data_IF_162231046746
#
_entry.id   IF_162231046746
#
_cell.length_a   1.000
_cell.length_b   1.000
_cell.length_c   1.000
_cell.angle_alpha   90.00
_cell.angle_beta   90.00
_cell.angle_gamma   90.00
#
_symmetry.space_group_name_H-M   'P 1'
#
loop_
_entity.id
_entity.type
_entity.pdbx_description
1 polymer ?
#
# COMPACT_ATOMS: atom_id res chain seq x y z
N UNK A 1 5.61 12.47 17.14
CA UNK A 1 7.04 11.81 16.88
C UNK A 1 6.07 10.24 17.27
N UNK A 2 5.72 10.02 18.10
CA UNK A 2 5.02 8.80 18.29
C UNK A 2 3.88 8.32 17.41
N UNK A 3 3.08 8.59 16.67
CA UNK A 3 2.58 8.01 15.45
C UNK A 3 3.45 8.12 14.22
N UNK A 4 4.29 8.56 14.11
CA UNK A 4 5.83 8.52 12.60
C UNK A 4 6.21 6.94 13.59
N UNK A 5 6.41 6.64 15.26
CA UNK A 5 6.77 5.37 14.76
C UNK A 5 6.13 4.06 15.17
N UNK A 6 5.13 4.08 15.35
CA UNK A 6 3.86 3.15 15.18
C UNK A 6 4.03 3.29 13.08
N UNK A 7 4.18 4.30 12.25
CA UNK A 7 4.04 3.85 11.22
C UNK A 7 5.51 3.22 10.92
N UNK A 8 6.28 3.53 11.22
CA UNK A 8 7.87 2.42 10.61
C UNK A 8 7.34 1.55 11.05
N UNK A 9 6.83 0.82 12.50
CA UNK A 9 6.78 -0.22 13.13
C UNK A 9 5.88 -1.28 12.29
N UNK A 10 4.52 -0.67 12.04
CA UNK A 10 3.53 -1.10 11.33
C UNK A 10 3.97 -1.74 9.83
N UNK A 11 4.73 -1.31 8.81
CA UNK A 11 5.48 -0.80 7.59
C UNK A 11 6.46 -2.04 8.14
N UNK A 12 7.51 -1.94 8.95
CA UNK A 12 8.28 -3.01 8.95
C UNK A 12 7.50 -4.40 9.10
N UNK A 13 6.84 -4.23 9.67
CA UNK A 13 5.89 -5.44 10.00
C UNK A 13 5.53 -5.98 8.84
N UNK A 14 4.70 -5.27 8.34
CA UNK A 14 3.96 -5.61 7.04
C UNK A 14 4.85 -6.42 5.75
N UNK A 15 6.09 -5.51 6.11
CA UNK A 15 7.28 -5.99 4.30
C UNK A 15 7.77 -7.20 4.90
N UNK A 16 8.43 -7.20 6.31
CA UNK A 16 8.94 -8.74 6.68
C UNK A 16 7.80 -9.83 6.87
N UNK A 17 6.69 -9.69 7.03
CA UNK A 17 6.00 -10.89 7.02
C UNK A 17 5.37 -11.25 5.17
N UNK A 18 5.70 -10.18 4.82
CA UNK A 18 4.93 -10.32 3.09
C UNK A 18 6.26 -10.87 2.08
N UNK A 19 7.46 -11.03 2.42
CA UNK A 19 8.62 -11.57 1.42
C UNK A 19 8.33 -12.81 1.07
N UNK A 20 7.79 -13.72 1.96
CA UNK A 20 8.27 -14.99 2.40
C UNK A 20 7.37 -16.12 1.24
N UNK A 21 6.38 -15.21 1.42
CA UNK A 21 4.82 -15.95 1.58
C UNK A 21 4.81 -16.94 0.55
N UNK A 22 4.97 -16.90 -0.75
CA UNK A 22 5.18 -17.18 -2.27
C UNK A 22 6.12 -18.77 -1.82
N UNK A 23 7.40 -18.91 -1.44
CA UNK A 23 8.13 -19.31 -1.37
C UNK A 23 7.64 -20.54 -0.55
N UNK A 24 7.33 -20.13 1.41
CA UNK A 24 6.81 -21.07 1.81
C UNK A 24 5.55 -21.63 1.66
N UNK A 25 4.45 -20.95 0.67
CA UNK A 25 3.71 -21.32 0.00
C UNK A 25 3.80 -22.83 -0.85
N UNK A 26 5.05 -22.77 -1.76
CA UNK A 26 5.47 -23.43 -2.58
C UNK A 26 6.48 -24.71 -2.01
N UNK A 27 6.98 -24.19 -1.12
CA UNK A 27 7.43 -25.68 0.26
C UNK A 27 6.30 -26.15 0.66
N UNK A 28 5.35 -26.18 1.07
CA UNK A 28 3.72 -26.84 1.61
C UNK A 28 3.15 -27.26 0.76
N UNK A 29 4.05 -27.38 -0.56
CA UNK A 29 3.29 -28.01 -1.95
C UNK A 29 2.34 -27.32 -2.42
N UNK A 30 1.66 -26.09 -2.52
CA UNK A 30 0.93 -25.14 -3.06
C UNK A 30 0.96 -24.89 -4.66
N UNK A 31 0.56 -25.55 -5.17
CA UNK A 31 0.21 -25.08 -6.93
C UNK A 31 0.93 -23.66 -7.33
N UNK A 32 1.19 -23.23 -8.43
CA UNK A 32 1.26 -21.78 -8.42
C UNK A 32 -0.07 -21.02 -8.73
N UNK A 33 -1.32 -21.38 -8.91
CA UNK A 33 -2.86 -21.05 -8.59
C UNK A 33 -2.94 -20.91 -7.10
N UNK A 34 -2.82 -21.80 -6.52
CA UNK A 34 -2.58 -21.77 -5.10
C UNK A 34 -2.33 -20.53 -4.29
N UNK A 35 -1.03 -20.45 -4.75
CA UNK A 35 -0.03 -19.37 -4.07
C UNK A 35 -0.80 -17.68 -4.42
N UNK A 36 -1.00 -17.93 -5.62
CA UNK A 36 -1.93 -16.55 -6.44
C UNK A 36 -3.52 -16.62 -5.17
N UNK A 37 -3.85 -17.44 -5.00
CA UNK A 37 -5.58 -17.41 -4.20
C UNK A 37 -4.94 -17.35 -2.87
N UNK A 38 -3.71 -17.76 -2.09
CA UNK A 38 -3.29 -17.15 -0.47
C UNK A 38 -3.16 -15.47 -0.67
N UNK A 39 -2.41 -14.88 -1.94
CA UNK A 39 -2.37 -13.38 -2.28
C UNK A 39 -3.64 -12.63 -2.36
N UNK A 40 -4.55 -13.44 -3.11
CA UNK A 40 -5.98 -13.04 -3.45
C UNK A 40 -6.70 -12.64 -1.96
N UNK A 41 -6.86 -13.81 -1.76
CA UNK A 41 -7.37 -13.84 0.45
C UNK A 41 -6.62 -12.75 1.13
N UNK A 42 -5.75 -12.42 1.60
CA UNK A 42 -5.40 -11.73 1.72
C UNK A 42 -5.18 -10.27 1.71
N UNK A 43 -5.41 -9.83 -0.14
CA UNK A 43 -6.06 -8.78 -0.65
C UNK A 43 -7.07 -8.07 -0.41
N UNK A 44 -8.09 -8.99 -0.39
CA UNK A 44 -9.66 -9.25 -0.36
C UNK A 44 -9.95 -8.78 1.29
N UNK A 45 -9.58 -9.62 2.31
CA UNK A 45 -9.27 -9.31 3.77
C UNK A 45 -9.18 -7.71 4.02
N UNK A 46 -7.84 -7.31 3.32
CA UNK A 46 -7.01 -5.99 3.91
C UNK A 46 -8.44 -4.75 2.45
N UNK A 47 -8.82 -5.31 1.69
CA UNK A 47 -9.57 -4.52 0.88
C UNK A 47 -10.58 -4.21 1.98
N UNK A 48 -11.88 -5.06 2.10
CA UNK A 48 -12.85 -5.24 2.85
C UNK A 48 -12.60 -4.30 4.46
N UNK A 49 -11.56 -4.93 5.27
CA UNK A 49 -11.59 -4.27 6.34
C UNK A 49 -11.05 -2.63 6.31
N UNK A 50 -10.20 -2.20 5.26
CA UNK A 50 -9.98 -0.78 5.48
C UNK A 50 -10.84 -0.07 5.19
N UNK A 51 -12.07 -0.06 4.52
CA UNK A 51 -13.01 0.30 4.05
C UNK A 51 -14.17 0.49 4.93
N UNK A 52 -14.30 -0.96 6.13
CA UNK A 52 -15.04 -0.92 7.03
C UNK A 52 -14.71 -0.42 8.54
N UNK A 53 -13.53 -0.46 8.61
CA UNK A 53 -12.76 0.33 9.93
C UNK A 53 -12.36 2.12 9.92
N UNK A 54 -12.08 1.97 8.68
CA UNK A 54 -12.19 3.39 8.12
C UNK A 54 -13.06 4.37 8.59
N UNK A 55 -14.49 3.59 7.96
CA UNK A 55 -15.74 4.31 8.49
C UNK A 55 -16.13 4.11 9.84
N UNK A 56 -15.91 3.24 10.47
CA UNK A 56 -16.12 2.70 11.44
C UNK A 56 -15.14 3.47 13.00
N UNK A 57 -14.26 4.46 12.56
CA UNK A 57 -13.22 5.26 13.11
C UNK A 57 -14.02 6.37 13.11
N UNK A 58 -14.64 6.82 11.96
CA UNK A 58 -15.44 8.18 11.64
C UNK A 58 -16.66 8.62 12.77
N UNK A 59 -17.28 6.86 13.33
CA UNK A 59 -18.35 6.68 13.92
C UNK A 59 -18.30 6.69 15.46
N UNK A 60 -16.58 5.98 15.81
CA UNK A 60 -16.48 5.57 17.55
C UNK A 60 -15.73 6.02 17.85
N UNK A 61 -14.57 6.47 16.84
CA UNK A 61 -13.33 7.80 17.31
C UNK A 61 -12.11 6.92 17.09
N UNK A 62 -11.07 7.64 16.87
CA UNK A 62 -10.00 7.09 16.33
C UNK A 62 -8.72 5.98 16.88
N UNK A 63 -8.59 6.15 18.50
CA UNK A 63 -7.47 5.49 19.39
C UNK A 63 -8.40 4.55 19.58
N UNK A 64 -10.18 3.92 19.84
CA UNK A 64 -10.30 2.71 19.60
C UNK A 64 -9.96 1.48 18.90
N UNK A 65 -9.99 2.15 17.37
CA UNK A 65 -10.05 1.14 16.34
C UNK A 65 -8.44 1.25 16.08
N UNK A 66 -7.10 1.74 16.85
CA UNK A 66 -5.62 1.87 16.68
C UNK A 66 -5.41 1.04 17.63
N UNK A 67 -6.12 0.72 18.83
CA UNK A 67 -5.39 -0.21 19.45
C UNK A 67 -6.00 -1.55 19.56
N UNK A 68 -7.28 -1.96 19.07
CA UNK A 68 -7.81 -2.91 18.58
C UNK A 68 -7.45 -3.28 17.54
N UNK A 69 -7.26 -2.52 16.52
CA UNK A 69 -6.21 -2.87 15.02
C UNK A 69 -4.76 -3.76 15.42
N UNK A 70 -3.97 -2.75 16.47
CA UNK A 70 -2.38 -2.85 16.56
C UNK A 70 -2.45 -4.52 17.02
N UNK A 71 -3.29 -4.47 18.93
CA UNK A 71 -3.64 -5.24 19.22
C UNK A 71 -3.90 -6.85 18.72
N UNK A 72 -4.74 -7.05 17.69
CA UNK A 72 -5.47 -8.15 16.89
C UNK A 72 -3.98 -8.30 15.81
N UNK A 73 -3.59 -7.30 14.71
CA UNK A 73 -2.76 -7.65 14.21
C UNK A 73 -1.62 -8.34 14.83
N UNK A 74 -1.15 -8.07 16.25
CA UNK A 74 0.15 -8.89 16.25
C UNK A 74 -0.03 -9.94 16.77
N UNK A 75 -1.32 -10.42 17.25
CA UNK A 75 -1.70 -11.93 17.81
C UNK A 75 -1.90 -12.27 15.68
N UNK A 76 -2.44 -12.06 15.29
CA UNK A 76 -2.75 -12.78 13.64
C UNK A 76 -1.65 -12.75 13.02
N UNK A 77 -0.34 -11.96 13.05
CA UNK A 77 0.88 -12.03 12.38
C UNK A 77 1.25 -13.19 13.27
N UNK A 78 1.50 -13.37 14.31
CA UNK A 78 1.81 -14.50 15.31
C UNK A 78 1.09 -15.88 14.96
N UNK A 79 0.09 -15.69 14.43
CA UNK A 79 -0.42 -17.19 13.92
C UNK A 79 -0.40 -17.71 12.95
N UNK A 80 0.81 -17.05 11.89
CA UNK A 80 1.37 -17.53 10.68
C UNK A 80 2.42 -18.35 10.95
N UNK A 81 3.02 -18.07 11.95
CA UNK A 81 4.08 -19.00 12.65
C UNK A 81 3.56 -20.44 12.84
N UNK A 82 2.33 -20.81 12.41
CA UNK A 82 1.33 -22.10 12.63
C UNK A 82 1.88 -22.89 11.32
N UNK A 83 1.82 -21.79 10.59
CA UNK A 83 2.02 -22.72 8.42
C UNK A 83 3.06 -22.59 8.80
N UNK A 84 4.69 -22.62 9.24
CA UNK A 84 5.59 -22.63 9.07
C UNK A 84 5.69 -24.76 9.35
N UNK A 85 6.70 -25.39 8.38
CA UNK A 85 6.89 -26.80 9.07
C UNK A 85 7.53 -26.99 9.87
N UNK A 86 8.71 -26.17 10.15
CA UNK A 86 10.26 -26.28 10.80
C UNK A 86 9.22 -25.95 12.44
N UNK A 87 8.22 -25.04 12.68
CA UNK A 87 8.04 -24.71 13.89
C UNK A 87 6.86 -25.52 14.40
N UNK A 88 5.38 -26.27 13.55
CA UNK A 88 4.68 -27.59 13.74
C UNK A 88 4.78 -28.53 13.16
N UNK A 89 4.20 -29.61 13.75
CA UNK A 89 4.47 -30.72 13.01
C UNK A 89 4.34 -30.55 11.29
N UNK A 90 4.88 -31.42 10.85
CA UNK A 90 4.47 -31.29 8.98
C UNK A 90 3.24 -31.64 8.73
N UNK A 91 2.35 -32.47 9.38
CA UNK A 91 1.06 -32.85 9.14
C UNK A 91 -0.09 -31.92 9.38
N UNK A 92 0.80 -30.83 10.48
CA UNK A 92 -0.51 -29.64 10.41
C UNK A 92 0.04 -28.32 8.87
N UNK A 93 0.73 -28.22 8.51
CA UNK A 93 1.65 -27.22 7.68
C UNK A 93 0.81 -27.61 6.31
N UNK A 94 0.19 -26.65 6.28
CA UNK A 94 -0.93 -26.74 4.90
C UNK A 94 -0.54 -25.21 3.82
N UNK A 95 -0.96 -25.49 3.00
CA UNK A 95 -1.34 -24.09 2.09
C UNK A 95 -2.51 -23.33 2.39
N UNK A 96 -3.51 -24.33 2.91
CA UNK A 96 -4.78 -23.83 3.40
C UNK A 96 -4.91 -23.13 4.64
N UNK A 97 -4.13 -23.34 5.42
CA UNK A 97 -3.89 -23.08 6.63
C UNK A 97 -3.13 -21.29 6.66
N UNK A 98 -2.02 -21.25 5.80
CA UNK A 98 -1.37 -20.28 5.50
C UNK A 98 -2.53 -19.87 4.89
N UNK A 99 -3.28 -20.04 4.13
CA UNK A 99 -4.15 -19.34 2.93
C UNK A 99 -5.35 -18.26 4.43
N UNK A 100 -5.54 -18.78 5.43
CA UNK A 100 -6.53 -18.87 6.18
C UNK A 100 -5.54 -18.13 7.52
N UNK A 101 -4.74 -17.73 7.65
CA UNK A 101 -3.86 -17.53 8.63
C UNK A 101 -3.28 -15.76 8.15
N UNK A 102 -3.31 -15.74 6.45
CA UNK A 102 -2.77 -14.50 5.72
C UNK A 102 -4.76 -14.19 5.83
N UNK A 103 -5.16 -14.39 5.12
CA UNK A 103 -6.66 -13.93 5.56
C UNK A 103 -6.79 -12.81 6.76
N UNK A 104 -7.05 -13.51 7.63
CA UNK A 104 -6.91 -13.02 9.34
C UNK A 104 -5.83 -11.74 9.40
N UNK A 105 -4.59 -12.32 8.90
CA UNK A 105 -3.91 -10.88 9.18
C UNK A 105 -4.14 -10.26 7.95
N UNK A 106 -4.89 -10.47 6.41
CA UNK A 106 -5.00 -9.18 5.86
C UNK A 106 -6.18 -8.32 6.52
N UNK A 107 -7.31 -8.66 7.68
CA UNK A 107 -8.32 -8.19 7.83
C UNK A 107 -7.98 -7.62 8.97
N UNK A 108 -6.80 -7.97 9.94
CA UNK A 108 -6.60 -7.35 11.09
C UNK A 108 -5.96 -5.85 10.94
N UNK A 109 -4.63 -5.95 9.74
CA UNK A 109 -3.93 -5.02 9.88
C UNK A 109 -4.58 -3.72 8.61
N UNK A 110 -6.11 -4.06 8.05
CA UNK A 110 -6.75 -2.88 7.84
C UNK A 110 -7.57 -2.36 8.42
N UNK A 111 -7.64 -2.87 10.29
CA UNK A 111 -8.37 -2.40 10.99
C UNK A 111 -7.93 -0.63 11.52
N UNK A 112 -6.68 -0.57 11.22
CA UNK A 112 -6.62 0.76 11.83
C UNK A 112 -5.05 1.71 11.38
N UNK A 113 -5.33 1.73 10.05
CA UNK A 113 -4.43 2.53 9.29
C UNK A 113 -4.81 3.92 9.05
N UNK A 114 -6.63 3.56 8.56
CA UNK A 114 -7.33 4.85 7.98
C UNK A 114 -7.47 5.50 9.17
N UNK A 115 -7.75 5.30 10.49
CA UNK A 115 -7.89 6.22 11.74
C UNK A 115 -6.50 6.47 12.40
N UNK A 116 -5.54 5.75 11.71
CA UNK A 116 -3.71 6.60 12.73
C UNK A 116 -3.53 7.31 11.35
N UNK A 117 -4.08 7.41 10.13
CA UNK A 117 -4.16 8.86 8.83
C UNK A 117 -4.73 9.90 9.61
N UNK A 118 -5.68 9.50 9.80
CA UNK A 118 -6.86 10.28 10.02
C UNK A 118 -6.49 11.50 11.63
N UNK A 119 -5.96 10.59 12.65
CA UNK A 119 -5.35 10.99 13.76
C UNK A 119 -4.10 12.06 13.61
N UNK A 120 -3.12 11.43 12.70
CA UNK A 120 -1.99 12.63 12.45
C UNK A 120 -2.64 13.80 11.68
N UNK A 121 -3.59 13.90 10.96
CA UNK A 121 -3.85 14.90 10.30
C UNK A 121 -4.50 15.99 11.30
N UNK A 122 -5.83 14.95 12.43
CA UNK A 122 -6.17 15.70 13.55
C UNK A 122 -5.35 16.24 14.40
N UNK A 123 -4.28 15.65 14.60
CA UNK A 123 -2.96 16.15 15.52
C UNK A 123 -2.53 17.83 15.03
N UNK A 124 -2.56 17.70 13.49
CA UNK A 124 -1.21 18.53 12.96
C UNK A 124 -0.30 18.69 12.49
N UNK A 125 -0.10 17.03 12.29
CA UNK A 125 1.42 16.62 12.13
C UNK A 125 1.68 16.39 10.38
N UNK A 126 2.60 16.14 9.99
CA UNK A 126 2.71 16.21 8.37
C UNK A 126 2.31 15.34 8.17
N UNK A 127 1.61 14.49 6.76
CA UNK A 127 1.68 13.46 6.34
C UNK A 127 2.32 12.97 5.29
N UNK A 128 2.86 13.33 4.97
CA UNK A 128 4.22 13.48 4.22
C UNK A 128 5.55 12.86 5.09
N UNK A 129 5.58 13.64 6.32
CA UNK A 129 6.76 13.32 7.53
C UNK A 129 5.99 11.55 7.58
N UNK A 130 4.81 11.44 8.25
CA UNK A 130 4.55 10.52 8.23
C UNK A 130 4.58 9.18 7.77
N UNK A 131 4.30 9.35 5.93
CA UNK A 131 4.55 8.63 5.28
C UNK A 131 5.79 8.13 5.11
N UNK A 132 6.92 9.29 4.93
CA UNK A 132 8.39 8.53 5.12
C UNK A 132 8.56 7.57 6.09
N UNK A 133 8.33 7.91 7.30
CA UNK A 133 8.49 6.61 8.01
C UNK A 133 8.02 5.52 7.48
N UNK A 134 6.89 5.32 7.01
CA UNK A 134 6.68 4.16 6.67
C UNK A 134 7.01 3.41 4.97
N UNK A 135 7.70 4.37 4.47
CA UNK A 135 8.87 3.84 3.08
C UNK A 135 9.83 3.39 4.36
N UNK A 136 10.87 4.24 5.03
CA UNK A 136 11.62 3.54 6.08
C UNK A 136 11.51 2.44 6.13
N UNK A 137 10.23 2.07 7.24
CA UNK A 137 9.60 0.85 7.78
C UNK A 137 9.86 -0.38 6.78
N UNK A 138 9.46 0.01 5.80
CA UNK A 138 9.43 -0.47 4.40
C UNK A 138 10.73 -1.76 4.53
N UNK A 139 11.47 -0.64 4.17
CA UNK A 139 12.76 -1.37 3.79
C UNK A 139 13.29 -1.38 4.52
N UNK A 140 13.04 -1.48 5.97
CA UNK A 140 13.77 -2.28 7.38
C UNK A 140 13.33 -3.47 7.57
N UNK A 141 11.67 -3.31 7.51
CA UNK A 141 11.29 -4.84 7.64
C UNK A 141 11.65 -5.73 6.53
N UNK A 142 11.83 -5.47 5.32
CA UNK A 142 12.34 -6.63 4.14
C UNK A 142 14.64 -6.61 4.51
N UNK A 143 14.61 -5.76 4.49
CA UNK A 143 15.99 -6.32 5.15
C UNK A 143 16.23 -7.00 6.55
N UNK A 144 15.53 -6.75 7.21
CA UNK A 144 15.55 -7.46 8.49
C UNK A 144 15.32 -9.02 8.30
N UNK A 145 14.03 -9.11 7.65
CA UNK A 145 13.68 -10.50 7.69
C UNK A 145 14.43 -11.19 6.26
N UNK A 146 15.37 -10.19 5.48
CA UNK A 146 15.88 -11.17 4.53
C UNK A 146 17.61 -11.87 5.66
N UNK A 147 18.15 -10.66 6.62
CA UNK A 147 18.96 -11.57 7.31
C UNK A 147 18.22 -12.75 8.07
N UNK A 148 17.05 -12.54 8.87
CA UNK A 148 16.49 -13.89 9.40
C UNK A 148 16.90 -15.10 9.00
N UNK A 149 16.37 -15.04 7.51
CA UNK A 149 16.53 -15.90 6.60
C UNK A 149 15.45 -17.16 6.85
N UNK A 150 14.69 -17.03 8.10
CA UNK A 150 13.56 -18.35 8.42
C UNK A 150 12.19 -17.50 8.50
N UNK A 151 11.22 -18.38 8.03
CA UNK A 151 9.84 -17.86 7.79
C UNK A 151 9.19 -17.31 9.13
N UNK A 152 9.41 -18.36 10.24
CA UNK A 152 8.91 -18.18 11.25
C UNK A 152 9.86 -17.09 12.22
N UNK A 153 10.82 -16.73 12.16
CA UNK A 153 11.47 -15.73 12.75
C UNK A 153 10.98 -14.49 11.81
N UNK A 154 10.26 -14.07 10.77
CA UNK A 154 9.66 -13.17 10.10
C UNK A 154 8.20 -12.72 10.54
N UNK A 155 7.85 -13.82 11.00
CA UNK A 155 6.32 -13.62 11.51
C UNK A 155 6.59 -13.34 12.82
N UNK A 156 7.53 -13.97 13.48
CA UNK A 156 7.61 -13.49 15.13
C UNK A 156 8.25 -11.94 15.10
N UNK A 157 9.00 -11.52 14.00
CA UNK A 157 9.86 -10.03 14.00
C UNK A 157 8.28 -9.20 13.82
N UNK A 158 7.55 -9.47 12.85
CA UNK A 158 5.97 -8.82 12.45
C UNK A 158 4.90 -8.60 13.49
N UNK A 159 5.63 -9.90 13.91
CA UNK A 159 4.43 -9.91 15.37
C UNK A 159 5.01 -8.98 16.34
N UNK A 160 6.19 -8.98 16.86
CA UNK A 160 6.91 -8.04 17.65
C UNK A 160 7.03 -6.41 17.35
N UNK A 161 7.08 -6.27 15.78
CA UNK A 161 7.07 -5.00 15.58
C UNK A 161 5.64 -4.29 16.28
N UNK A 162 4.23 -5.25 15.87
CA UNK A 162 2.98 -4.75 15.70
C UNK A 162 3.25 -4.58 17.76
N UNK A 163 2.96 -5.62 17.89
CA UNK A 163 3.10 -5.18 19.54
C UNK A 163 3.79 -4.02 20.23
N UNK A 164 5.01 -3.71 19.93
CA UNK A 164 5.76 -2.55 19.88
C UNK A 164 4.99 -1.46 19.60
N UNK A 165 4.21 -1.58 18.52
CA UNK A 165 3.40 -0.48 18.00
C UNK A 165 1.93 -0.20 18.63
N UNK A 166 1.30 -1.41 19.19
CA UNK A 166 0.54 -1.02 19.98
C UNK A 166 0.29 -0.62 21.49
N UNK A 167 1.89 -0.67 22.40
CA UNK A 167 2.41 -0.78 23.43
C UNK A 167 2.82 0.81 23.32
N UNK A 168 2.92 1.28 21.99
CA UNK A 168 3.57 2.60 21.96
C UNK A 168 2.61 3.51 21.73
N UNK A 169 1.06 2.95 21.42
CA UNK A 169 -0.31 3.97 20.93
C UNK A 169 -1.28 4.03 22.05
N UNK A 170 -0.45 3.50 23.62
CA UNK A 170 -1.11 3.86 24.81
C UNK A 170 -0.78 5.14 25.02
N UNK A 171 0.77 5.72 24.66
CA UNK A 171 1.08 7.01 25.37
C UNK A 171 0.83 8.03 24.23
N UNK A 172 -0.10 7.60 22.96
CA UNK A 172 -0.66 8.63 22.41
C UNK A 172 -1.34 9.65 23.08
N UNK A 173 -1.70 10.80 22.80
CA UNK A 173 -3.04 11.86 23.58
C UNK A 173 -3.91 11.75 22.93
N UNK A 174 -5.20 11.69 23.60
CA UNK A 174 -6.27 11.49 22.94
C UNK A 174 -6.80 12.76 22.46
N UNK A 175 -6.65 12.69 21.37
CA UNK A 175 -7.37 14.03 20.45
C UNK A 175 -9.25 13.98 20.43
N UNK A 176 -9.58 15.12 20.59
CA UNK A 176 -10.93 15.38 20.12
C UNK A 176 -11.79 15.61 18.73
N UNK A 177 -12.11 13.92 18.28
CA UNK A 177 -12.39 13.87 17.12
C UNK A 177 -13.81 14.36 16.83
N UNK A 178 -14.50 14.66 15.88
CA UNK A 178 -15.57 14.37 15.61
C UNK A 178 -16.10 13.34 15.52
N UNK A 179 -17.19 12.96 16.19
CA UNK A 179 -17.98 11.54 16.04
C UNK A 179 -18.98 11.90 14.42
N UNK A 180 -18.92 11.54 13.91
CA UNK A 180 -19.24 11.89 11.95
C UNK A 180 -20.70 10.21 12.05
N UNK A 181 -21.86 10.89 11.81
CA UNK A 181 -22.88 10.01 11.62
C UNK A 181 -22.55 9.94 10.17
N UNK A 182 -21.82 8.31 9.58
CA UNK A 182 -21.95 7.98 8.19
C UNK A 182 -22.12 7.10 7.60
N UNK A 183 -22.84 7.17 6.32
CA UNK A 183 -24.30 6.08 6.04
C UNK A 183 -22.65 5.01 5.47
N UNK A 184 -23.34 4.07 5.27
CA UNK A 184 -22.74 2.12 5.41
C UNK A 184 -22.10 2.35 3.76
N UNK A 185 -22.68 3.32 2.56
CA UNK A 185 -22.49 3.79 1.66
C UNK A 185 -22.88 4.89 1.37
N UNK A 186 -21.74 5.72 1.69
CA UNK A 186 -21.64 7.44 1.79
C UNK A 186 -21.62 8.32 0.30
N UNK A 187 -22.62 7.94 -0.22
CA UNK A 187 -22.62 8.37 -1.84
C UNK A 187 -22.21 9.85 -1.61
N UNK A 188 -22.09 10.44 -1.11
CA UNK A 188 -22.12 11.97 -1.50
C UNK A 188 -20.61 12.08 -1.24
N UNK A 189 -19.74 11.40 -0.45
CA UNK A 189 -18.23 11.12 -0.43
C UNK A 189 -17.08 10.73 -1.66
N UNK A 190 -18.08 9.31 -2.23
CA UNK A 190 -17.89 8.88 -3.00
C UNK A 190 -18.15 9.97 -4.25
N UNK A 191 -19.41 10.65 -4.49
CA UNK A 191 -19.21 11.70 -5.80
C UNK A 191 -18.74 12.89 -5.73
N UNK A 192 -18.26 13.04 -4.47
CA UNK A 192 -17.24 13.78 -4.13
C UNK A 192 -15.95 14.17 -4.56
N UNK A 193 -15.33 12.82 -4.51
CA UNK A 193 -14.13 12.48 -4.92
C UNK A 193 -13.58 11.21 -5.84
N UNK A 194 -14.90 10.59 -6.80
CA UNK A 194 -14.88 9.55 -7.74
C UNK A 194 -13.31 9.93 -8.23
N UNK A 195 -13.27 10.71 -8.94
CA UNK A 195 -12.24 10.60 -9.90
C UNK A 195 -10.84 11.26 -9.42
N UNK A 196 -10.71 10.90 -8.01
CA UNK A 196 -9.57 10.52 -7.69
C UNK A 196 -9.29 9.41 -7.15
N UNK A 197 -10.29 8.33 -6.73
CA UNK A 197 -10.65 7.14 -6.70
C UNK A 197 -10.13 6.34 -8.06
N UNK A 198 -11.01 6.73 -9.15
CA UNK A 198 -10.64 5.83 -10.41
C UNK A 198 -9.53 6.45 -11.17
N UNK A 199 -9.02 7.50 -10.61
CA UNK A 199 -7.84 7.91 -11.41
C UNK A 199 -6.33 7.79 -10.71
N UNK A 200 -6.68 6.73 -9.16
CA UNK A 200 -5.61 5.96 -8.46
C UNK A 200 -5.26 4.65 -8.81
N UNK A 201 -6.93 4.00 -8.77
CA UNK A 201 -7.07 2.78 -9.43
C UNK A 201 -6.38 2.07 -10.99
N UNK A 202 -6.49 3.38 -11.64
CA UNK A 202 -6.32 3.04 -12.95
C UNK A 202 -4.51 2.96 -12.80
N UNK A 203 -3.88 4.08 -12.25
CA UNK A 203 -2.45 4.50 -12.25
C UNK A 203 -1.73 2.97 -11.32
N UNK A 204 -2.46 3.01 -10.13
CA UNK A 204 -2.04 1.89 -9.42
C UNK A 204 -2.07 0.17 -9.48
N UNK A 205 -3.54 0.28 -10.55
CA UNK A 205 -3.48 -1.01 -11.66
C UNK A 205 -2.11 -1.17 -12.44
N UNK A 206 -1.73 -0.20 -13.21
CA UNK A 206 -0.76 0.13 -14.06
C UNK A 206 0.76 -0.40 -13.34
N UNK A 207 0.69 0.35 -11.95
CA UNK A 207 2.11 -0.03 -11.67
C UNK A 207 2.06 -1.57 -10.91
N UNK A 208 0.71 -2.19 -10.56
CA UNK A 208 0.70 -3.66 -10.12
C UNK A 208 1.12 -4.61 -11.60
N UNK A 209 0.47 -4.26 -12.54
CA UNK A 209 1.38 -4.71 -13.98
C UNK A 209 2.64 -4.77 -13.77
N UNK A 210 3.28 -3.76 -13.67
CA UNK A 210 5.15 -4.05 -13.50
C UNK A 210 5.46 -4.39 -12.14
N UNK A 211 4.88 -4.66 -11.56
CA UNK A 211 5.95 -4.89 -10.60
C UNK A 211 5.26 -6.40 -10.40
N UNK A 212 5.02 -7.38 -10.59
CA UNK A 212 4.40 -8.65 -10.65
C UNK A 212 5.71 -9.19 -11.27
N UNK A 213 6.17 -8.56 -12.34
CA UNK A 213 6.95 -9.45 -13.59
C UNK A 213 8.42 -8.38 -12.96
N UNK A 214 8.83 -7.46 -12.37
CA UNK A 214 9.60 -6.44 -12.24
C UNK A 214 11.15 -7.52 -11.85
N UNK A 215 11.00 -8.47 -10.95
CA UNK A 215 12.36 -9.09 -10.83
C UNK A 215 12.76 -9.97 -11.95
N UNK A 216 11.75 -10.39 -13.02
CA UNK A 216 11.73 -11.03 -14.13
C UNK A 216 12.62 -9.93 -15.35
N UNK A 217 11.97 -9.14 -15.41
CA UNK A 217 12.18 -7.79 -16.04
C UNK A 217 13.84 -7.72 -15.74
N UNK A 218 14.11 -7.25 -14.89
CA UNK A 218 15.42 -7.10 -14.02
C UNK A 218 16.52 -8.09 -14.63
N UNK A 219 16.24 -9.75 -14.65
CA UNK A 219 17.00 -10.74 -15.00
C UNK A 219 16.83 -10.81 -16.57
N UNK A 220 16.25 -10.35 -17.27
CA UNK A 220 16.01 -10.38 -18.89
C UNK A 220 17.15 -9.10 -19.15
N UNK A 221 17.01 -8.26 -18.68
CA UNK A 221 18.23 -6.70 -18.51
C UNK A 221 19.55 -7.50 -18.52
N UNK A 222 19.53 -8.44 -17.80
CA UNK A 222 20.99 -9.16 -17.31
C UNK A 222 21.84 -8.68 -15.99
N UNK A 223 20.71 -8.49 -15.54
CA UNK A 223 20.45 -8.62 -13.80
C UNK A 223 20.40 -9.65 -12.86
N UNK A 224 21.09 -9.43 -11.47
CA UNK A 224 20.69 -10.71 -10.74
C UNK A 224 20.01 -10.83 -9.48
N UNK A 225 19.26 -11.22 -8.85
CA UNK A 225 18.86 -11.28 -7.37
C UNK A 225 19.37 -10.10 -6.67
N UNK A 226 20.63 -9.66 -6.79
CA UNK A 226 21.01 -8.37 -6.03
C UNK A 226 20.52 -7.33 -6.43
N UNK A 227 20.46 -7.07 -7.96
CA UNK A 227 20.19 -5.96 -8.45
C UNK A 227 18.87 -5.57 -8.42
N UNK A 228 17.99 -6.76 -7.97
CA UNK A 228 16.40 -6.41 -8.55
C UNK A 228 16.38 -6.09 -6.83
N UNK A 229 17.11 -6.43 -5.32
CA UNK A 229 16.87 -5.87 -3.80
C UNK A 229 17.73 -4.17 -4.05
N UNK A 230 18.70 -4.36 -4.81
CA UNK A 230 19.47 -2.50 -5.04
C UNK A 230 17.87 -2.04 -5.60
N UNK A 231 17.47 -2.29 -6.94
CA UNK A 231 16.86 -1.29 -7.26
C UNK A 231 15.36 -1.17 -6.63
N UNK A 232 14.59 -2.26 -5.63
CA UNK A 232 13.90 -1.96 -4.98
C UNK A 232 13.92 -0.87 -3.72
N UNK A 233 15.32 -0.82 -3.37
CA UNK A 233 15.64 -0.28 -2.20
C UNK A 233 16.61 1.33 -2.58
N UNK A 234 16.44 1.68 -3.89
CA UNK A 234 16.18 3.13 -4.33
C UNK A 234 15.07 3.42 -4.28
N UNK A 235 14.29 2.96 -4.95
CA UNK A 235 12.61 3.10 -4.97
C UNK A 235 12.08 3.95 -4.05
N UNK A 236 12.70 3.01 -2.46
CA UNK A 236 12.01 3.22 -0.78
C UNK A 236 12.32 3.96 -0.17
N UNK A 237 14.07 4.33 -0.70
CA UNK A 237 14.76 5.62 -0.73
C UNK A 237 14.19 6.63 -0.85
N UNK A 238 13.98 6.41 -2.09
CA UNK A 238 13.85 8.23 -3.04
C UNK A 238 12.39 8.58 -2.38
N UNK A 239 11.61 7.45 -1.83
CA UNK A 239 10.21 7.86 -1.21
C UNK A 239 10.44 8.35 0.03
N UNK A 240 11.42 8.05 1.06
CA UNK A 240 11.71 8.31 1.85
C UNK A 240 11.78 10.11 1.99
N UNK A 241 13.01 10.17 1.27
CA UNK A 241 13.49 11.36 1.00
C UNK A 241 12.37 12.49 0.66
N UNK A 242 11.67 11.98 -0.90
CA UNK A 242 10.66 12.97 -0.99
C UNK A 242 9.37 13.22 -0.23
N UNK A 243 9.18 12.39 0.30
CA UNK A 243 7.71 12.28 1.26
C UNK A 243 8.24 13.70 2.56
N UNK A 244 9.25 13.38 2.90
CA UNK A 244 9.85 14.12 4.16
C UNK A 244 9.72 15.88 3.84
N UNK A 245 9.69 16.27 2.44
CA UNK A 245 9.33 17.66 1.86
C UNK A 245 8.13 18.09 1.39
N UNK A 246 7.35 17.54 1.20
CA UNK A 246 6.57 17.19 -0.07
C UNK A 246 5.35 18.06 0.49
N UNK A 247 5.01 18.09 1.31
CA UNK A 247 3.91 18.50 2.62
C UNK A 247 3.52 20.20 2.20
N UNK A 248 4.58 21.08 1.50
CA UNK A 248 4.39 22.57 1.01
C UNK A 248 3.91 22.70 0.37
N UNK A 249 3.76 21.92 -0.61
CA UNK A 249 3.04 22.13 -1.89
C UNK A 249 1.69 21.45 -2.32
N UNK A 250 0.83 21.83 -3.01
CA UNK A 250 -0.52 22.29 -3.22
C UNK A 250 -0.67 20.43 -3.95
N UNK A 251 -1.69 19.66 -3.08
CA UNK A 251 -2.14 18.71 -3.16
C UNK A 251 -3.07 18.23 -4.65
N UNK A 252 -3.66 19.13 -5.38
CA UNK A 252 -3.82 19.11 -6.97
C UNK A 252 -2.72 19.01 -7.50
N UNK A 253 -1.46 20.11 -7.31
CA UNK A 253 -0.36 20.00 -8.33
C UNK A 253 0.27 18.50 -8.00
N UNK A 254 0.45 18.12 -6.13
CA UNK A 254 1.02 16.51 -6.37
C UNK A 254 0.38 15.48 -7.02
N UNK A 255 -0.68 15.65 -6.77
CA UNK A 255 -1.77 14.08 -7.93
C UNK A 255 -1.29 14.39 -9.17
N UNK A 256 -1.29 15.83 -9.95
CA UNK A 256 -1.04 15.79 -11.37
C UNK A 256 0.51 15.43 -11.55
N UNK A 257 1.19 15.48 -10.87
CA UNK A 257 2.80 15.53 -11.02
C UNK A 257 3.22 13.80 -10.85
N UNK A 258 2.31 13.10 -10.02
CA UNK A 258 2.25 12.06 -9.64
C UNK A 258 2.16 10.94 -10.54
N UNK A 259 0.79 11.67 -11.29
CA UNK A 259 0.09 11.10 -12.50
C UNK A 259 0.75 10.67 -13.44
N UNK A 260 1.54 12.15 -13.86
CA UNK A 260 2.29 12.32 -14.95
C UNK A 260 4.00 11.47 -14.87
N UNK A 261 4.24 11.76 -13.78
CA UNK A 261 5.80 11.27 -13.66
C UNK A 261 5.36 10.04 -13.63
N UNK A 262 3.85 9.04 -13.45
CA UNK A 262 3.70 8.03 -13.80
C UNK A 262 3.73 7.06 -15.07
N UNK A 263 3.31 8.10 -15.53
CA UNK A 263 3.21 7.55 -16.76
C UNK A 263 4.45 7.83 -17.71
N UNK A 264 5.14 8.58 -17.57
CA UNK A 264 6.16 9.35 -18.30
C UNK A 264 7.42 7.65 -17.67
N UNK A 265 7.32 7.57 -16.22
CA UNK A 265 8.63 6.75 -16.10
C UNK A 265 8.11 5.25 -16.36
N UNK A 266 6.61 4.76 -16.61
CA UNK A 266 6.29 3.31 -17.25
C UNK A 266 6.96 3.86 -18.46
N UNK A 267 6.36 4.60 -19.01
CA UNK A 267 7.18 4.61 -21.07
C UNK A 267 8.26 4.85 -21.16
N UNK A 268 9.08 4.84 -20.15
CA UNK A 268 10.88 5.40 -20.43
C UNK A 268 11.06 3.61 -19.86
N UNK A 269 10.60 2.94 -18.82
CA UNK A 269 11.08 1.60 -18.67
C UNK A 269 11.09 0.42 -19.98
N UNK A 270 10.17 0.97 -20.74
CA UNK A 270 10.28 -0.02 -21.87
C UNK A 270 11.58 0.37 -23.18
N UNK A 271 11.98 1.65 -22.43
CA UNK A 271 13.47 2.02 -23.20
C UNK A 271 14.65 1.62 -22.72
N UNK A 272 14.22 0.64 -21.53
CA UNK A 272 15.95 -0.13 -20.84
C UNK A 272 16.30 -0.94 -21.88
N UNK A 273 17.58 -0.83 -21.75
CA UNK A 273 18.45 -2.11 -22.88
C UNK A 273 19.43 -2.88 -21.68
N UNK A 274 19.44 -2.36 -20.52
CA UNK A 274 20.34 -3.04 -19.29
C UNK A 274 19.89 -2.54 -17.73
N UNK A 275 20.09 -3.41 -16.93
CA UNK A 275 19.49 -3.12 -15.67
C UNK A 275 19.87 -1.73 -15.34
N UNK A 276 21.30 -1.33 -15.10
CA UNK A 276 21.18 -0.18 -14.89
C UNK A 276 20.85 1.30 -15.19
N UNK A 277 20.25 0.86 -16.21
CA UNK A 277 19.30 2.09 -16.79
C UNK A 277 17.88 2.02 -15.78
N UNK A 278 17.60 1.53 -15.38
CA UNK A 278 16.31 1.42 -14.03
C UNK A 278 16.92 2.61 -12.87
N UNK A 279 18.27 2.41 -12.69
CA UNK A 279 18.54 3.09 -11.57
C UNK A 279 17.57 4.45 -11.34
N UNK A 280 18.00 5.55 -12.39
CA UNK A 280 17.32 6.58 -12.46
C UNK A 280 16.20 6.43 -12.54
N UNK A 281 15.48 5.47 -13.11
CA UNK A 281 13.79 5.16 -13.44
C UNK A 281 13.19 5.08 -12.16
N UNK A 282 13.87 4.21 -11.19
CA UNK A 282 13.63 3.86 -9.80
C UNK A 282 13.50 4.89 -9.06
N UNK A 283 14.21 6.29 -8.96
CA UNK A 283 14.39 7.40 -8.59
C UNK A 283 12.98 8.04 -8.90
N UNK A 284 13.08 8.35 -10.23
CA UNK A 284 11.57 8.85 -10.83
C UNK A 284 10.31 8.37 -10.27
N UNK A 285 10.17 7.01 -10.32
CA UNK A 285 9.19 6.41 -9.53
C UNK A 285 8.86 6.41 -7.85
N UNK A 286 9.88 6.39 -7.46
CA UNK A 286 9.55 6.93 -5.76
C UNK A 286 9.03 8.18 -5.87
N UNK A 287 9.66 9.50 -6.44
CA UNK A 287 9.40 10.95 -6.84
C UNK A 287 7.88 10.63 -7.48
N UNK A 288 7.23 9.91 -8.44
CA UNK A 288 5.75 9.44 -9.03
C UNK A 288 4.81 9.05 -7.64
N UNK A 289 5.45 8.01 -6.89
CA UNK A 289 4.46 7.43 -5.82
C UNK A 289 4.63 8.89 -4.62
N UNK A 290 5.20 9.11 -3.90
CA UNK A 290 4.91 10.18 -3.18
C UNK A 290 4.34 11.10 -3.18
N UNK A 291 4.53 11.90 -4.79
CA UNK A 291 3.67 13.05 -4.98
C UNK A 291 2.42 12.50 -4.76
N UNK A 292 1.83 11.42 -5.57
CA UNK A 292 0.68 10.65 -5.93
C UNK A 292 0.00 10.84 -4.36
N UNK A 293 0.72 9.62 -3.67
CA UNK A 293 0.12 9.14 -2.62
C UNK A 293 0.09 10.05 -1.14
N UNK A 294 0.73 11.45 -0.96
CA UNK A 294 0.88 11.96 -0.20
C UNK A 294 -0.10 13.53 -0.82
N UNK A 295 -0.33 13.59 -1.71
CA UNK A 295 -0.61 14.41 -2.58
C UNK A 295 -2.42 14.11 -2.54
N UNK A 296 -2.78 12.57 -2.55
CA UNK A 296 -4.06 12.37 -2.52
C UNK A 296 -4.45 12.02 -0.98
N UNK A 297 -3.67 11.81 0.01
CA UNK A 297 -3.99 11.94 1.38
C UNK A 297 -4.61 13.69 1.82
N UNK A 298 -3.50 14.19 1.85
CA UNK A 298 -4.17 15.75 1.53
C UNK A 298 -4.82 16.41 0.82
N UNK A 299 -5.08 15.93 0.01
CA UNK A 299 -6.78 16.28 -0.62
C UNK A 299 -7.88 15.62 -0.23
N UNK A 300 -7.38 14.47 0.32
CA UNK A 300 -8.93 13.75 0.83
C UNK A 300 -9.38 14.41 2.71
N UNK A 301 -7.99 14.41 3.22
CA UNK A 301 -8.08 14.85 4.83
C UNK A 301 -8.46 16.38 4.85
N UNK A 302 -7.75 17.46 3.47
CA UNK A 302 -8.45 18.78 3.66
C UNK A 302 -9.82 18.75 3.67
N UNK A 303 -10.47 18.37 2.30
CA UNK A 303 -11.75 18.43 1.36
C UNK A 303 -12.96 17.91 2.61
N UNK A 304 -12.69 16.81 2.97
CA UNK A 304 -13.52 16.00 3.85
C UNK A 304 -13.58 16.53 5.37
N UNK A 305 -15.07 15.79 6.01
CA UNK A 305 -15.03 15.42 7.33
C UNK A 305 -14.20 14.80 7.72
N UNK A 306 -14.79 13.46 6.86
CA UNK A 306 -15.02 11.84 7.42
C UNK A 306 -13.62 11.44 6.68
N UNK A 307 -12.14 11.61 7.51
CA UNK A 307 -11.12 11.44 6.85
C UNK A 307 -10.24 10.07 6.66
N UNK A 308 -11.30 9.57 8.07
CA UNK A 308 -10.65 8.12 8.08
C UNK A 308 -11.44 7.42 6.91
N UNK A 309 -12.72 7.55 6.68
CA UNK A 309 -13.74 6.94 5.62
C UNK A 309 -13.07 6.78 4.31
N UNK A 310 -12.75 8.60 3.79
CA UNK A 310 -11.85 8.66 2.83
C UNK A 310 -10.88 8.11 2.31
N UNK A 311 -10.07 7.67 3.76
CA UNK A 311 -8.71 7.85 3.37
C UNK A 311 -8.51 5.96 3.35
N UNK A 312 -9.66 5.21 4.24
CA UNK A 312 -10.04 4.22 4.51
C UNK A 312 -10.47 3.59 2.48
N UNK A 313 -11.35 4.59 2.08
CA UNK A 313 -11.44 4.35 0.56
C UNK A 313 -10.66 4.14 -0.91
N UNK A 314 -9.50 5.23 -0.12
CA UNK A 314 -8.59 5.08 -0.96
C UNK A 314 -7.63 3.76 -0.89
N UNK A 315 -7.21 3.52 0.45
CA UNK A 315 -6.56 2.39 0.46
C UNK A 315 -7.32 1.08 -0.03
N UNK A 316 -8.41 0.79 0.20
CA UNK A 316 -9.23 -0.04 -0.19
C UNK A 316 -9.03 -0.03 -1.61
N UNK A 317 -9.25 0.99 -2.76
CA UNK A 317 -8.77 1.34 -4.08
C UNK A 317 -7.13 0.70 -4.51
N UNK A 318 -6.46 1.22 -3.67
CA UNK A 318 -5.17 0.43 -3.60
C UNK A 318 -4.84 -0.75 -3.37
N UNK A 319 -5.35 -1.19 -2.77
CA UNK A 319 -5.63 -2.78 -2.42
C UNK A 319 -6.01 -3.68 -3.77
N UNK A 320 -7.74 -3.15 -4.45
CA UNK A 320 -8.13 -3.54 -5.14
C UNK A 320 -7.70 -3.40 -6.08
N UNK A 321 -6.50 -2.59 -7.22
CA UNK A 321 -5.60 -1.94 -7.94
C UNK A 321 -4.45 -2.75 -7.95
N UNK A 322 -3.85 -3.42 -6.82
CA UNK A 322 -3.18 -4.48 -6.78
C UNK A 322 -3.36 -6.15 -7.17
N UNK A 323 -4.65 -6.63 -6.53
CA UNK A 323 -5.45 -7.50 -7.39
C UNK A 323 -5.14 -7.51 -8.51
N UNK A 324 -6.24 -6.72 -9.38
CA UNK A 324 -6.74 -5.99 -10.96
C UNK A 324 -5.05 -6.04 -11.68
N UNK A 325 -4.22 -5.39 -10.96
CA UNK A 325 -2.43 -5.39 -12.04
C UNK A 325 -2.34 -6.73 -11.98
N UNK A 326 -2.17 -7.36 -10.56
CA UNK A 326 -1.48 -8.70 -10.85
C UNK A 326 -1.60 -9.62 -11.94
N UNK A 327 -3.31 -9.20 -11.85
CA UNK A 327 -4.04 -10.62 -12.70
C UNK A 327 -3.60 -9.71 -14.09
N UNK A 328 -4.25 -8.94 -14.68
CA UNK A 328 -3.91 -7.66 -15.64
C UNK A 328 -2.13 -8.21 -16.49
N UNK A 329 -1.28 -7.59 -15.60
CA UNK A 329 0.19 -8.03 -15.86
C UNK A 329 0.69 -9.47 -16.16
N UNK A 330 0.35 -10.14 -15.25
CA UNK A 330 0.42 -11.51 -15.29
C UNK A 330 0.04 -11.85 -17.01
N UNK A 331 -1.25 -11.78 -16.60
CA UNK A 331 -1.86 -12.32 -18.24
C UNK A 331 -1.41 -11.76 -19.34
N UNK A 332 -0.73 -10.37 -20.04
CA UNK A 332 -0.32 -9.80 -20.62
C UNK A 332 1.07 -9.96 -21.25
N UNK A 333 1.87 -10.36 -19.89
CA UNK A 333 3.21 -10.19 -19.90
C UNK A 333 3.42 -12.10 -20.62
N UNK A 334 2.31 -12.82 -20.01
CA UNK A 334 2.40 -14.45 -20.72
C UNK A 334 2.18 -13.99 -22.31
N UNK A 335 1.12 -13.39 -22.40
CA UNK A 335 0.76 -13.62 -24.21
C UNK A 335 1.62 -12.55 -24.68
N UNK A 336 2.07 -11.65 -24.86
CA UNK A 336 2.22 -10.29 -25.23
C UNK A 336 4.13 -9.85 -24.66
N UNK A 337 4.67 -10.17 -23.71
CA UNK A 337 5.52 -10.14 -23.02
C UNK A 337 6.08 -8.70 -22.32
N UNK A 338 7.10 -8.67 -21.68
CA UNK A 338 7.50 -7.74 -20.44
C UNK A 338 7.18 -6.05 -21.46
N UNK A 339 7.43 -6.13 -22.51
CA UNK A 339 7.49 -4.30 -22.92
C UNK A 339 5.72 -4.13 -23.20
N UNK A 340 4.96 -5.29 -23.78
CA UNK A 340 3.66 -4.81 -23.97
C UNK A 340 3.07 -4.51 -22.52
N UNK A 341 3.08 -5.13 -20.97
CA UNK A 341 3.15 -5.21 -19.79
C UNK A 341 3.00 -3.57 -19.81
N UNK A 342 4.23 -3.09 -19.93
CA UNK A 342 4.92 -1.89 -19.30
C UNK A 342 4.08 -0.46 -20.08
N UNK A 343 3.85 -0.92 -21.93
CA UNK A 343 3.16 -0.23 -22.19
C UNK A 343 1.50 0.22 -21.70
N UNK A 344 0.98 -1.09 -21.36
CA UNK A 344 -0.27 -1.14 -20.77
C UNK A 344 -0.25 -0.05 -19.39
N UNK A 345 0.82 -0.29 -18.52
CA UNK A 345 0.94 0.16 -17.45
C UNK A 345 1.34 2.08 -17.21
N UNK A 346 1.66 2.35 -18.45
CA UNK A 346 1.64 3.67 -19.17
C UNK A 346 0.41 4.26 -19.44
N UNK A 347 -0.40 3.40 -20.17
CA UNK A 347 -1.63 4.12 -20.77
C UNK A 347 -2.60 3.99 -18.94
N UNK A 348 -2.40 3.21 -18.66
CA UNK A 348 -3.28 3.18 -17.17
C UNK A 348 -3.06 4.34 -16.80
N UNK A 349 -1.81 4.82 -16.46
CA UNK A 349 -1.22 6.28 -16.06
C UNK A 349 -2.09 7.36 -16.35
N UNK A 350 -1.23 7.06 -17.46
CA UNK A 350 -2.13 8.40 -18.62
C UNK A 350 -3.82 8.39 -18.45
N UNK A 351 -4.24 7.61 -18.80
CA UNK A 351 -5.47 7.01 -18.30
C UNK A 351 -6.08 8.13 -17.17
N UNK A 352 -5.36 7.53 -16.08
CA UNK A 352 -5.99 7.92 -14.55
C UNK A 352 -5.36 9.58 -14.82
N UNK A 353 -4.67 9.89 -15.07
CA UNK A 353 -4.03 11.71 -15.04
C UNK A 353 -5.76 12.33 -16.08
N UNK A 354 -5.59 11.65 -16.87
CA UNK A 354 -6.82 12.40 -18.36
C UNK A 354 -8.21 12.33 -17.25
N UNK A 355 -8.34 11.45 -16.12
CA UNK A 355 -9.34 11.55 -15.81
C UNK A 355 -9.45 12.07 -14.20
N UNK A 356 -8.61 12.37 -13.70
CA UNK A 356 -8.28 13.35 -12.49
C UNK A 356 -8.06 14.60 -13.08
N UNK A 357 -7.98 15.10 -14.34
CA UNK A 357 -7.66 16.84 -14.67
C UNK A 357 -9.07 17.10 -15.17
N UNK A 358 -9.95 15.71 -15.79
CA UNK A 358 -11.35 16.36 -15.98
C UNK A 358 -12.37 16.40 -15.14
N UNK A 359 -12.38 15.59 -14.32
CA UNK A 359 -13.22 15.84 -12.52
C UNK A 359 -13.09 17.22 -12.03
N UNK A 360 -11.52 17.43 -11.86
CA UNK A 360 -11.75 18.60 -10.98
C UNK A 360 -11.78 19.97 -11.92
N UNK A 361 -12.03 19.74 -13.24
CA UNK A 361 -12.18 21.15 -13.89
C UNK A 361 -13.92 21.03 -13.62
N UNK A 362 -14.67 19.79 -13.98
CA UNK A 362 -15.87 20.07 -13.95
C UNK A 362 -16.63 20.74 -12.82
N UNK A 363 -15.75 20.21 -11.86
CA UNK A 363 -16.22 20.91 -10.26
C UNK A 363 -15.77 22.27 -10.01
N UNK A 364 -15.24 22.76 -10.57
CA UNK A 364 -14.72 24.12 -10.80
C UNK A 364 -15.97 25.26 -11.10
N UNK A 365 -16.52 24.41 -12.23
CA UNK A 365 -17.22 25.30 -13.00
C UNK A 365 -18.68 25.46 -12.42
N UNK A 366 -18.66 24.67 -11.59
CA UNK A 366 -20.33 24.44 -11.19
C UNK A 366 -20.51 25.44 -9.73
N UNK A 367 -19.48 25.38 -9.23
CA UNK A 367 -19.18 26.52 -8.19
C UNK A 367 -19.43 28.21 -8.30
N UNK A 368 -19.43 28.29 -9.58
CA UNK A 368 -19.42 29.69 -10.37
C UNK A 368 -20.74 30.17 -11.20
N UNK A 369 -21.41 28.63 -10.74
CA UNK A 369 -23.59 29.24 -11.10
C UNK A 369 -24.33 29.25 -10.17
N UNK A 370 -24.29 29.37 -8.88
CA UNK A 370 -24.93 30.04 -7.96
C UNK A 370 -24.66 31.30 -7.73
N UNK A 371 -25.89 32.04 -7.85
CA UNK A 371 -25.88 33.73 -7.80
C UNK A 371 -25.72 33.60 -6.19
#
# INVERSE_FOLDING_TARGET
MKPNVIQLLYRAAFSASYLFIPILAEELGASKTQVGLIGAVYGLALFSSLYLFGRASDLYGRKFFLHLGLGVSSLTFFLQVLADPSFVAPFWADPWLLAFARGLAGFSIGIFPSALIAYVYESGDLLGRFSSFGALGWAIGTFAAGLIAMYWGAFVLSSACLLLAFLVSFTMPTISSPRLSVPFFPKSVIKKNWHLYISYFMRHTGANCIWIIYPLYILNLGGDEFWVGVLYTVNTASQFFVMRFIDRFRNKTLINAGLILSSITFFVFTLAQNFYQLLPMQVLLGCSWSCLYVGSLLYLTRRNVEKATCTGMLSSVISLAAVAGAIIGGTISELFGFRATIYTAATLAATGFCLFRTGTRKGSSSSKTTP
#
